data_IF_764011039534
#
_entry.id   IF_764011039534
#
_cell.length_a   1.000
_cell.length_b   1.000
_cell.length_c   1.000
_cell.angle_alpha   90.00
_cell.angle_beta   90.00
_cell.angle_gamma   90.00
#
_symmetry.space_group_name_H-M   'P 1'
#
loop_
_entity.id
_entity.type
_entity.pdbx_description
1 polymer ?
#
# COMPACT_ATOMS: atom_id res chain seq x y z
N UNK A 1 -41.48 5.69 -49.65
CA UNK A 1 -40.14 5.61 -49.86
C UNK A 1 -39.23 6.05 -49.39
N UNK A 2 -38.54 7.32 -50.01
CA UNK A 2 -37.78 7.73 -49.14
C UNK A 2 -37.50 8.89 -47.56
N UNK A 3 -38.68 9.29 -47.36
CA UNK A 3 -39.13 9.68 -46.00
C UNK A 3 -38.59 8.91 -44.90
N UNK A 4 -39.29 7.39 -45.27
CA UNK A 4 -39.29 6.15 -44.10
C UNK A 4 -37.50 5.85 -44.04
N UNK A 5 -36.55 6.05 -45.00
CA UNK A 5 -35.39 5.50 -45.18
C UNK A 5 -34.67 7.03 -44.59
N UNK A 6 -35.34 8.39 -44.48
CA UNK A 6 -34.13 9.52 -43.86
C UNK A 6 -34.85 9.46 -42.68
N UNK A 7 -36.34 8.89 -42.20
CA UNK A 7 -36.28 9.22 -40.34
C UNK A 7 -35.43 7.68 -40.09
N UNK A 8 -35.21 6.74 -40.70
CA UNK A 8 -34.28 5.18 -39.66
C UNK A 8 -32.59 6.12 -39.87
N UNK A 9 -32.42 6.59 -40.92
CA UNK A 9 -31.07 7.37 -40.84
C UNK A 9 -30.93 8.21 -39.86
N UNK A 10 -32.02 9.31 -39.49
CA UNK A 10 -31.88 10.45 -38.56
C UNK A 10 -31.97 9.29 -37.04
N UNK A 11 -32.86 8.37 -37.18
CA UNK A 11 -32.58 7.52 -35.70
C UNK A 11 -31.15 6.73 -35.46
N UNK A 12 -30.97 6.45 -36.77
CA UNK A 12 -29.26 5.31 -36.60
C UNK A 12 -27.99 6.87 -35.70
N UNK A 13 -27.94 7.66 -36.19
CA UNK A 13 -27.12 8.85 -35.95
C UNK A 13 -27.46 9.37 -34.46
N UNK A 14 -28.73 9.65 -34.28
CA UNK A 14 -29.50 9.90 -32.44
C UNK A 14 -28.68 8.43 -32.04
N UNK A 15 -28.94 7.43 -32.28
CA UNK A 15 -28.33 5.77 -31.29
C UNK A 15 -26.64 5.77 -31.16
N UNK A 16 -26.10 6.55 -32.56
CA UNK A 16 -24.85 6.34 -32.00
C UNK A 16 -24.41 7.75 -31.43
N UNK A 17 -25.06 8.66 -31.55
CA UNK A 17 -24.18 10.07 -30.79
C UNK A 17 -24.67 9.68 -29.47
N UNK A 18 -25.61 8.57 -28.61
CA UNK A 18 -25.85 8.82 -27.26
C UNK A 18 -25.02 7.56 -26.60
N UNK A 19 -24.99 6.19 -27.78
CA UNK A 19 -24.35 5.68 -27.37
C UNK A 19 -22.33 6.26 -27.24
N UNK A 20 -22.06 7.12 -27.88
CA UNK A 20 -20.75 7.98 -27.71
C UNK A 20 -20.73 8.92 -26.32
N UNK A 21 -21.61 9.46 -26.25
CA UNK A 21 -21.63 9.93 -25.13
C UNK A 21 -21.73 9.02 -23.59
N UNK A 22 -22.33 8.04 -23.58
CA UNK A 22 -22.36 6.97 -22.94
C UNK A 22 -21.45 6.24 -22.57
N UNK A 23 -20.70 5.45 -23.80
CA UNK A 23 -19.25 5.97 -23.93
C UNK A 23 -17.93 6.64 -23.05
N UNK A 24 -18.61 7.73 -23.66
CA UNK A 24 -17.32 8.87 -23.45
C UNK A 24 -17.54 8.88 -21.51
N UNK A 25 -18.82 8.35 -21.36
CA UNK A 25 -19.18 8.75 -19.46
C UNK A 25 -18.55 7.61 -18.62
N UNK A 26 -18.30 6.67 -19.50
CA UNK A 26 -18.35 5.43 -18.51
C UNK A 26 -16.89 5.27 -18.95
N UNK A 27 -16.05 5.33 -19.45
CA UNK A 27 -14.58 5.69 -19.53
C UNK A 27 -13.65 6.90 -18.84
N UNK A 28 -14.27 7.80 -18.48
CA UNK A 28 -13.45 9.02 -18.23
C UNK A 28 -13.47 9.04 -16.59
N UNK A 29 -13.82 8.14 -15.78
CA UNK A 29 -13.46 7.50 -14.84
C UNK A 29 -12.42 6.59 -14.86
N UNK A 30 -12.49 5.62 -15.44
CA UNK A 30 -11.44 4.72 -15.92
C UNK A 30 -9.99 5.21 -16.29
N UNK A 31 -10.09 6.15 -17.10
CA UNK A 31 -8.83 7.19 -17.74
C UNK A 31 -8.17 7.61 -16.48
N UNK A 32 -8.88 8.43 -15.84
CA UNK A 32 -8.48 9.07 -14.47
C UNK A 32 -8.39 8.52 -13.23
N UNK A 33 -8.68 6.90 -13.24
CA UNK A 33 -7.94 6.23 -12.18
C UNK A 33 -6.75 5.54 -12.97
N UNK A 34 -6.06 5.13 -14.19
CA UNK A 34 -5.04 5.04 -14.92
C UNK A 34 -4.21 6.14 -14.39
N UNK A 35 -4.02 7.58 -14.31
CA UNK A 35 -3.48 8.22 -14.31
C UNK A 35 -3.23 8.64 -12.79
N UNK A 36 -4.34 8.67 -11.95
CA UNK A 36 -3.42 8.29 -10.44
C UNK A 36 -3.00 7.15 -10.13
N UNK A 37 -2.86 6.10 -10.76
CA UNK A 37 -2.54 4.80 -10.34
C UNK A 37 -0.71 5.26 -10.84
N UNK A 38 -0.67 5.78 -12.33
CA UNK A 38 0.69 6.12 -12.67
C UNK A 38 1.58 7.08 -11.95
N UNK A 39 0.40 8.27 -11.67
CA UNK A 39 1.14 9.34 -10.26
C UNK A 39 1.59 8.79 -8.99
N UNK A 40 1.01 7.33 -8.52
CA UNK A 40 1.29 6.71 -7.39
C UNK A 40 2.69 6.24 -7.84
N UNK A 41 2.62 5.55 -8.68
CA UNK A 41 3.49 4.42 -9.06
C UNK A 41 4.99 5.24 -8.95
N UNK A 42 5.00 6.76 -9.98
CA UNK A 42 6.15 7.70 -10.21
C UNK A 42 6.50 8.23 -8.44
N UNK A 43 5.78 8.12 -7.40
CA UNK A 43 6.35 8.76 -6.09
C UNK A 43 5.91 7.60 -5.43
N UNK A 44 6.17 6.72 -5.54
CA UNK A 44 5.80 5.77 -4.40
C UNK A 44 7.28 5.51 -3.63
N UNK A 45 6.78 5.33 -2.54
CA UNK A 45 8.28 5.58 -1.36
C UNK A 45 9.03 6.96 -1.39
N UNK A 46 8.41 7.43 -1.97
CA UNK A 46 9.34 8.95 -2.03
C UNK A 46 8.61 9.67 -0.54
N UNK A 47 9.37 10.87 0.41
CA UNK A 47 8.95 11.35 1.25
C UNK A 47 9.58 12.64 0.96
N UNK A 48 9.79 13.38 -0.24
CA UNK A 48 9.91 14.57 -0.62
C UNK A 48 8.68 15.86 -0.41
N UNK A 49 8.96 16.97 -0.32
CA UNK A 49 8.06 18.13 -0.07
C UNK A 49 6.88 17.66 -1.37
N UNK A 50 7.84 17.81 -2.67
CA UNK A 50 6.87 17.79 -3.72
C UNK A 50 5.88 15.75 -3.67
N UNK A 51 6.94 14.92 -3.46
CA UNK A 51 6.17 14.04 -3.14
C UNK A 51 4.53 13.91 -2.25
N UNK A 52 5.22 14.87 -0.96
CA UNK A 52 3.48 15.18 -0.09
C UNK A 52 2.67 15.89 -0.54
N UNK A 53 3.07 16.93 -1.57
CA UNK A 53 1.85 17.55 -2.67
C UNK A 53 1.43 16.31 -3.48
N UNK A 54 1.89 15.75 -4.12
CA UNK A 54 1.60 14.46 -4.94
C UNK A 54 0.47 13.28 -3.69
N UNK A 55 0.97 13.04 -2.98
CA UNK A 55 0.43 12.09 -2.16
C UNK A 55 -1.25 12.54 -1.92
N UNK A 56 -1.33 14.16 -1.25
CA UNK A 56 -2.68 14.55 -1.00
C UNK A 56 -3.44 14.56 -2.20
N UNK A 57 -2.64 14.57 -4.07
CA UNK A 57 -3.51 15.54 -4.38
C UNK A 57 -4.46 13.97 -4.63
N UNK A 58 -3.55 12.91 -4.99
CA UNK A 58 -3.85 11.15 -5.01
C UNK A 58 -5.25 10.61 -4.14
N UNK A 59 -4.72 11.26 -2.80
CA UNK A 59 -6.15 11.27 -1.82
C UNK A 59 -7.44 11.93 -2.30
N UNK A 60 -7.17 13.41 -2.50
CA UNK A 60 -7.94 14.11 -2.83
C UNK A 60 -8.83 13.58 -3.98
N UNK A 61 -8.27 13.22 -5.28
CA UNK A 61 -8.98 12.82 -6.36
C UNK A 61 -9.33 11.37 -6.20
N UNK A 62 -8.79 10.53 -5.69
CA UNK A 62 -9.11 9.27 -5.40
C UNK A 62 -10.68 9.14 -4.67
N UNK A 63 -10.73 10.28 -3.41
CA UNK A 63 -11.85 10.55 -2.79
C UNK A 63 -12.84 10.85 -4.00
N UNK A 64 -12.65 11.52 -4.65
CA UNK A 64 -13.81 12.21 -5.65
C UNK A 64 -14.10 11.35 -6.65
N UNK A 65 -13.48 10.47 -6.96
CA UNK A 65 -14.12 8.81 -7.50
C UNK A 65 -14.24 8.10 -7.13
N UNK A 66 -14.31 7.95 -5.79
CA UNK A 66 -14.83 6.88 -5.15
C UNK A 66 -14.01 5.11 -5.20
N UNK A 67 -12.37 5.57 -5.36
CA UNK A 67 -11.11 4.64 -5.75
C UNK A 67 -10.63 4.27 -4.38
N UNK A 68 -10.91 2.80 -3.60
CA UNK A 68 -11.03 3.09 -2.25
C UNK A 68 -9.35 2.21 -2.64
N UNK A 69 -8.95 1.61 -3.96
CA UNK A 69 -7.51 1.40 -3.72
C UNK A 69 -6.42 2.71 -3.71
N UNK A 70 -7.03 3.59 -4.82
CA UNK A 70 -6.08 5.08 -4.49
C UNK A 70 -6.23 5.57 -3.42
N UNK A 71 -7.56 5.42 -2.59
CA UNK A 71 -7.82 6.21 -1.22
C UNK A 71 -6.45 5.28 -0.71
N UNK A 72 -6.59 3.81 -0.29
CA UNK A 72 -5.49 3.55 0.98
C UNK A 72 -4.12 3.66 0.96
N UNK A 73 -3.85 3.49 -1.03
CA UNK A 73 -2.49 3.64 -1.22
C UNK A 73 -2.19 5.23 -0.93
N UNK A 74 -2.47 6.16 -0.67
CA UNK A 74 -2.12 7.17 -0.40
C UNK A 74 -2.19 7.74 0.98
N UNK A 75 -3.16 6.84 1.63
CA UNK A 75 -2.82 7.04 3.22
C UNK A 75 -1.26 6.05 3.46
N UNK A 76 -0.95 4.75 2.88
CA UNK A 76 0.40 4.51 2.83
C UNK A 76 1.47 5.12 2.75
N UNK A 77 1.30 6.22 1.69
CA UNK A 77 2.13 7.46 1.22
C UNK A 77 2.59 7.82 2.13
N UNK A 78 1.14 8.89 2.58
CA UNK A 78 1.46 10.01 3.55
C UNK A 78 1.68 9.28 5.18
N UNK A 79 1.32 8.39 5.52
CA UNK A 79 2.47 7.29 6.65
C UNK A 79 3.61 7.34 6.45
N UNK A 80 3.91 6.85 5.01
CA UNK A 80 5.69 7.20 4.76
C UNK A 80 6.21 8.80 4.98
N UNK A 81 5.57 9.27 4.50
CA UNK A 81 5.80 10.85 4.54
C UNK A 81 6.06 11.52 6.16
N UNK A 82 5.09 11.34 6.79
CA UNK A 82 5.22 11.86 7.84
C UNK A 82 5.97 10.80 9.01
N UNK A 83 6.75 9.68 8.33
CA UNK A 83 7.45 8.68 9.21
C UNK A 83 8.80 8.73 9.21
N UNK A 84 9.30 9.37 7.69
CA UNK A 84 10.59 9.39 7.70
C UNK A 84 11.10 10.66 7.12
N UNK A 85 10.05 11.53 7.04
CA UNK A 85 11.06 12.99 6.36
C UNK A 85 11.06 13.80 7.54
N UNK A 86 12.00 14.65 7.05
CA UNK A 86 12.03 16.34 8.22
C UNK A 86 10.49 16.21 9.08
N UNK A 87 9.77 16.26 8.09
CA UNK A 87 8.10 16.77 8.62
C UNK A 87 7.76 15.70 9.36
N UNK A 88 8.61 15.00 10.18
CA UNK A 88 8.17 13.57 10.77
C UNK A 88 6.89 14.32 11.98
N UNK A 89 5.65 13.21 11.83
CA UNK A 89 5.24 13.81 12.78
C UNK A 89 3.95 12.61 13.30
N UNK A 90 4.05 12.16 14.30
CA UNK A 90 3.67 10.56 15.26
C UNK A 90 2.19 11.06 15.15
N UNK A 91 1.69 11.58 15.45
CA UNK A 91 -0.33 11.89 15.78
C UNK A 91 -0.67 11.97 13.83
N UNK A 92 -0.17 12.47 12.96
CA UNK A 92 -0.30 12.42 11.40
C UNK A 92 -0.39 10.59 11.43
N UNK A 93 0.92 10.58 11.49
CA UNK A 93 0.98 9.01 11.22
C UNK A 93 -0.39 7.77 12.08
N UNK A 94 -0.58 7.95 13.22
CA UNK A 94 -1.17 7.16 13.63
C UNK A 94 -2.93 7.75 13.19
N UNK A 95 -3.00 9.05 12.98
CA UNK A 95 -4.12 9.40 12.13
C UNK A 95 -4.47 8.66 10.63
N UNK A 96 -3.53 8.37 10.16
CA UNK A 96 -3.65 7.74 8.72
C UNK A 96 -3.63 6.35 8.47
N UNK A 97 -2.59 5.64 9.74
CA UNK A 97 -3.03 4.54 10.64
C UNK A 97 -4.16 4.43 10.38
N UNK A 98 -4.99 4.43 11.32
CA UNK A 98 -6.01 4.61 12.14
C UNK A 98 -7.34 4.38 10.77
N UNK A 99 -6.97 5.35 10.32
CA UNK A 99 -8.01 5.25 8.50
C UNK A 99 -7.72 4.64 7.64
N UNK A 100 -6.28 4.03 7.69
CA UNK A 100 -6.33 2.84 6.70
C UNK A 100 -6.67 1.52 6.95
N UNK A 101 -6.15 1.14 8.26
CA UNK A 101 -6.91 -0.21 8.97
C UNK A 101 -8.34 -0.14 9.78
N UNK A 102 -8.71 0.81 9.80
CA UNK A 102 -10.69 0.99 9.59
C UNK A 102 -10.94 0.82 8.44
N UNK A 103 -10.66 1.23 7.66
CA UNK A 103 -11.24 1.00 6.03
C UNK A 103 -10.63 -0.78 5.57
N UNK A 104 -9.69 -1.31 5.84
CA UNK A 104 -9.92 -2.72 5.80
C UNK A 104 -10.39 -3.85 6.23
N UNK A 105 -10.46 -3.21 7.67
CA UNK A 105 -11.04 -4.43 8.56
C UNK A 105 -12.84 -4.11 7.98
N UNK A 106 -13.25 -3.10 7.61
CA UNK A 106 -14.46 -2.75 6.53
C UNK A 106 -15.04 -4.13 5.72
N UNK A 107 -13.35 -4.24 4.86
CA UNK A 107 -13.59 -5.50 4.03
C UNK A 107 -13.20 -6.60 5.01
N UNK A 108 -13.85 -7.83 4.74
CA UNK A 108 -13.50 -8.93 5.32
C UNK A 108 -12.50 -9.92 4.73
N UNK A 109 -11.78 -9.20 5.56
CA UNK A 109 -9.86 -9.53 5.60
C UNK A 109 -9.78 -11.00 5.66
N UNK A 110 -10.56 -11.61 6.93
CA UNK A 110 -10.03 -13.07 7.52
C UNK A 110 -9.90 -14.05 6.11
N UNK A 111 -10.07 -13.99 4.84
CA UNK A 111 -9.99 -14.73 3.99
C UNK A 111 -9.66 -14.43 2.22
N UNK A 112 -9.40 -13.64 2.43
CA UNK A 112 -9.08 -12.83 1.01
C UNK A 112 -7.54 -12.59 0.49
N UNK A 113 -7.09 -13.82 0.11
CA UNK A 113 -5.52 -13.95 -1.04
C UNK A 113 -5.52 -13.04 -1.34
N UNK A 114 -6.57 -12.06 -2.08
CA UNK A 114 -6.47 -11.03 -3.47
C UNK A 114 -6.26 -9.86 -2.69
N UNK A 115 -7.17 -9.39 -1.77
CA UNK A 115 -7.13 -7.95 -0.91
C UNK A 115 -5.65 -8.33 -0.55
N UNK A 116 -5.32 -9.18 0.67
CA UNK A 116 -3.64 -8.90 1.38
C UNK A 116 -3.01 -8.98 -0.09
N UNK A 117 -2.68 -9.63 -1.10
CA UNK A 117 -1.78 -9.15 -2.08
C UNK A 117 -1.45 -7.83 -2.65
N UNK A 118 -3.23 -7.31 -3.13
CA UNK A 118 -3.62 -6.19 -3.51
C UNK A 118 -2.96 -5.11 -2.74
N UNK A 119 -3.16 -5.30 -1.43
CA UNK A 119 -2.83 -4.20 -0.59
C UNK A 119 -1.70 -4.20 -0.03
N UNK A 120 -0.80 -5.41 -0.36
CA UNK A 120 0.94 -6.01 0.38
C UNK A 120 0.71 -5.44 1.88
N UNK A 121 -0.20 -5.63 2.65
CA UNK A 121 -0.74 -5.69 4.16
C UNK A 121 0.34 -5.92 5.01
N UNK A 122 0.81 -7.32 4.83
CA UNK A 122 2.27 -7.63 5.53
C UNK A 122 3.16 -6.23 5.38
N UNK A 123 3.76 -5.90 4.36
CA UNK A 123 5.02 -4.79 3.84
C UNK A 123 3.75 -3.49 4.89
N UNK A 124 2.82 -3.02 4.68
CA UNK A 124 1.89 -2.38 5.11
C UNK A 124 2.67 -2.46 7.01
N UNK A 125 2.14 -3.36 7.28
CA UNK A 125 2.59 -3.46 9.43
C UNK A 125 3.98 -3.50 9.20
N UNK A 126 4.77 -4.40 8.22
CA UNK A 126 6.77 -4.18 8.85
C UNK A 126 6.76 -2.11 8.76
N UNK A 127 6.39 -1.70 7.57
CA UNK A 127 7.20 -0.01 7.67
C UNK A 127 6.18 0.60 8.37
N UNK A 128 4.90 0.07 9.06
CA UNK A 128 4.51 1.16 10.68
C UNK A 128 5.07 0.31 11.21
N UNK A 129 5.58 -0.67 11.74
CA UNK A 129 6.27 -1.06 12.66
C UNK A 129 7.71 -0.41 12.76
N UNK A 130 8.43 0.05 11.88
CA UNK A 130 9.39 0.31 11.66
C UNK A 130 9.50 1.73 12.06
N UNK A 131 8.27 2.72 10.92
CA UNK A 131 8.07 3.99 11.69
C UNK A 131 7.91 3.92 13.05
N UNK A 132 7.01 3.18 13.75
CA UNK A 132 6.92 3.79 15.24
C UNK A 132 8.25 3.29 16.12
N UNK A 133 9.22 1.89 15.72
CA UNK A 133 10.30 1.51 16.86
C UNK A 133 11.18 2.58 16.80
N UNK A 134 11.83 2.56 14.98
CA UNK A 134 12.77 3.37 14.81
C UNK A 134 12.67 4.48 14.68
N UNK A 135 11.92 4.98 14.09
CA UNK A 135 11.44 6.86 13.86
C UNK A 135 10.91 7.47 15.02
N UNK A 136 10.26 6.77 15.69
CA UNK A 136 9.20 7.52 17.22
C UNK A 136 9.90 6.97 18.59
N UNK A 137 10.92 5.89 17.84
CA UNK A 137 11.34 5.24 19.43
C UNK A 137 10.22 4.68 20.18
N UNK A 138 9.24 4.18 20.17
CA UNK A 138 7.72 3.32 20.37
C UNK A 138 8.07 1.89 19.85
N UNK A 139 9.02 1.21 20.64
CA UNK A 139 9.43 -0.60 20.11
C UNK A 139 7.80 -1.60 20.21
N UNK A 140 7.36 -0.95 21.89
CA UNK A 140 6.06 -1.69 21.87
C UNK A 140 4.97 -1.46 20.92
N UNK A 141 4.51 -0.38 20.45
CA UNK A 141 3.71 -0.25 19.46
C UNK A 141 4.35 -0.68 18.14
N UNK A 142 5.66 -0.52 17.78
CA UNK A 142 6.05 -1.45 16.19
C UNK A 142 6.03 -2.60 16.67
N UNK A 143 6.02 -3.14 17.97
CA UNK A 143 6.25 -5.08 17.96
C UNK A 143 4.93 -5.37 18.23
N UNK A 144 3.93 -4.56 18.08
CA UNK A 144 2.61 -4.75 18.09
C UNK A 144 1.83 -4.64 16.30
N UNK A 145 3.00 -3.82 15.97
CA UNK A 145 2.27 -4.27 14.69
C UNK A 145 3.14 -5.30 13.46
N UNK A 146 4.57 -5.62 14.22
CA UNK A 146 5.06 -6.24 13.12
C UNK A 146 4.33 -7.81 13.89
N UNK A 147 3.33 -8.33 15.13
CA UNK A 147 2.90 -9.34 15.37
C UNK A 147 1.27 -9.48 14.38
N UNK A 148 1.17 -8.32 13.72
CA UNK A 148 0.25 -8.34 12.54
C UNK A 148 0.42 -9.04 11.69
N UNK A 149 2.03 -9.12 11.04
CA UNK A 149 2.51 -9.92 9.77
C UNK A 149 2.64 -11.12 10.09
N UNK A 150 2.60 -11.58 11.00
CA UNK A 150 3.17 -13.35 11.04
C UNK A 150 2.13 -13.94 10.27
N UNK A 151 0.74 -13.79 10.87
CA UNK A 151 -0.77 -14.06 10.38
C UNK A 151 -0.75 -14.01 8.86
N UNK A 152 -0.01 -13.46 8.31
CA UNK A 152 -0.25 -12.83 6.55
C UNK A 152 0.71 -13.26 5.75
N UNK A 153 1.86 -14.17 6.62
CA UNK A 153 3.15 -14.65 5.95
C UNK A 153 2.74 -16.03 5.38
N UNK A 154 2.43 -16.30 3.60
CA UNK A 154 2.32 -17.13 3.35
C UNK A 154 3.32 -18.27 3.31
N UNK A 155 2.96 -19.19 3.28
CA UNK A 155 3.39 -20.70 2.74
C UNK A 155 4.33 -20.92 1.96
N UNK A 156 6.28 -20.48 2.55
CA UNK A 156 7.25 -20.36 1.34
C UNK A 156 7.58 -18.75 1.15
N UNK A 157 6.89 -17.90 1.56
CA UNK A 157 7.24 -16.53 1.31
C UNK A 157 8.49 -16.60 2.23
N UNK A 158 9.94 -16.84 2.26
CA UNK A 158 11.25 -17.28 3.26
C UNK A 158 11.66 -15.40 3.23
N UNK A 159 11.26 -14.95 1.89
CA UNK A 159 11.92 -13.35 2.26
C UNK A 159 11.11 -12.53 3.13
N UNK A 160 9.94 -12.64 3.07
CA UNK A 160 8.75 -12.07 4.08
C UNK A 160 9.16 -12.38 5.48
N UNK A 161 9.19 -13.79 5.06
CA UNK A 161 9.59 -14.32 7.00
C UNK A 161 10.77 -13.87 7.49
N UNK A 162 12.15 -13.66 6.63
CA UNK A 162 12.93 -13.16 7.32
C UNK A 162 13.26 -12.00 7.78
N UNK A 163 12.33 -11.04 6.99
CA UNK A 163 12.23 -9.56 6.99
C UNK A 163 11.22 -9.27 8.63
N UNK A 164 10.14 -9.94 8.91
CA UNK A 164 9.51 -10.26 10.06
C UNK A 164 10.40 -10.72 11.04
N UNK A 165 11.36 -11.44 11.31
CA UNK A 165 12.00 -12.15 12.62
C UNK A 165 13.49 -11.29 12.88
N UNK A 166 13.91 -11.14 11.26
CA UNK A 166 14.94 -9.36 11.47
C UNK A 166 14.30 -8.11 12.59
N UNK A 167 13.04 -7.33 11.87
CA UNK A 167 12.65 -6.84 13.08
C UNK A 167 12.12 -7.03 13.93
N UNK A 168 11.26 -8.11 14.47
CA UNK A 168 11.36 -8.56 15.20
C UNK A 168 12.53 -8.74 16.24
N UNK A 169 13.69 -9.10 16.04
CA UNK A 169 15.29 -9.16 16.54
C UNK A 169 15.70 -7.79 16.79
N UNK A 170 15.25 -6.87 16.32
CA UNK A 170 15.44 -5.47 16.22
C UNK A 170 15.37 -5.00 17.51
N UNK A 171 13.65 -5.10 17.68
CA UNK A 171 13.04 -4.76 18.50
C UNK A 171 13.43 -5.12 20.28
N UNK A 172 13.65 -6.80 20.47
CA UNK A 172 14.54 -7.06 21.07
C UNK A 172 15.87 -6.68 21.74
N UNK A 173 16.96 -6.01 20.44
CA UNK A 173 18.00 -5.67 20.46
C UNK A 173 18.05 -4.19 21.10
N UNK A 174 16.25 -3.62 20.70
CA UNK A 174 16.47 -2.01 21.30
C UNK A 174 16.14 -1.78 23.12
N UNK A 175 15.51 -2.89 23.00
CA UNK A 175 14.48 -3.39 24.63
C UNK A 175 16.12 -4.45 25.67
N UNK A 176 17.24 -4.16 24.82
CA UNK A 176 18.50 -4.75 25.95
C UNK A 176 17.76 -6.34 26.24
N UNK A 177 16.78 -6.88 25.67
CA UNK A 177 16.92 -8.29 25.12
C UNK A 177 17.51 -9.35 24.36
N UNK A 178 19.39 -9.33 24.29
CA UNK A 178 19.40 -9.45 22.94
C UNK A 178 19.73 -11.15 23.12
N UNK A 179 19.24 -11.94 24.43
CA UNK A 179 18.94 -13.11 24.62
C UNK A 179 18.20 -14.23 23.16
N UNK A 180 16.99 -13.37 23.51
CA UNK A 180 15.69 -12.99 22.91
C UNK A 180 15.65 -13.03 21.21
N UNK A 181 16.62 -12.00 20.92
CA UNK A 181 17.25 -11.58 19.60
C UNK A 181 18.37 -12.40 19.32
N UNK A 182 18.24 -13.20 19.56
CA UNK A 182 19.34 -14.09 19.12
C UNK A 182 19.03 -15.39 18.67
N UNK A 183 17.81 -15.70 20.21
CA UNK A 183 17.10 -16.83 19.46
C UNK A 183 16.02 -16.89 18.33
N UNK A 184 15.24 -15.57 18.07
CA UNK A 184 14.65 -15.41 16.86
C UNK A 184 15.34 -15.45 15.42
N UNK A 185 17.29 -14.88 15.59
CA UNK A 185 17.69 -14.80 14.57
C UNK A 185 18.66 -16.40 14.15
N UNK A 186 18.32 -16.95 15.47
CA UNK A 186 19.59 -18.54 15.13
C UNK A 186 18.90 -19.28 14.28
N UNK A 187 18.01 -19.55 13.93
CA UNK A 187 17.53 -20.37 13.14
C UNK A 187 17.40 -20.19 11.25
N UNK A 188 17.19 -18.25 11.42
CA UNK A 188 17.56 -18.29 9.66
C UNK A 188 19.30 -18.44 9.44
N UNK A 189 20.14 -17.85 10.39
CA UNK A 189 21.69 -17.71 10.24
C UNK A 189 22.28 -19.93 9.87
N UNK A 190 21.19 -20.64 10.28
CA UNK A 190 21.59 -22.16 9.97
C UNK A 190 21.24 -22.33 8.67
N UNK A 191 20.28 -21.86 8.19
CA UNK A 191 20.22 -21.53 6.69
C UNK A 191 20.41 -20.78 5.63
N UNK A 192 21.98 -20.95 5.57
CA UNK A 192 22.80 -20.38 4.22
C UNK A 192 22.65 -20.50 3.11
N UNK A 193 21.34 -20.83 2.97
CA UNK A 193 21.08 -21.05 1.27
C UNK A 193 20.34 -19.30 1.22
N UNK A 194 20.11 -18.63 2.46
CA UNK A 194 19.65 -17.53 2.34
C UNK A 194 20.25 -15.99 2.63
N UNK A 195 22.07 -16.65 2.63
CA UNK A 195 22.98 -15.39 2.66
C UNK A 195 23.14 -14.99 1.12
N UNK A 196 23.12 -15.76 0.00
CA UNK A 196 23.61 -15.65 -1.37
C UNK A 196 22.75 -14.55 -2.10
N UNK A 197 21.38 -14.59 -1.30
CA UNK A 197 20.46 -13.34 -1.91
C UNK A 197 20.58 -12.08 -1.44
N UNK A 198 21.42 -11.84 -0.86
CA UNK A 198 21.80 -10.58 0.27
C UNK A 198 23.31 -10.15 -1.04
N UNK A 199 23.69 -10.63 -1.37
CA UNK A 199 25.47 -10.60 -1.37
C UNK A 199 25.47 -10.73 -3.34
N UNK A 200 24.44 -10.49 -3.61
CA UNK A 200 24.84 -10.86 -5.14
C UNK A 200 24.41 -9.07 -5.86
N UNK A 201 26.08 -8.51 -5.83
CA UNK A 201 26.46 -7.44 -6.43
C UNK A 201 26.02 -8.24 -8.00
N UNK A 202 24.83 -7.26 -8.89
CA UNK A 202 24.80 -7.44 -10.08
C UNK A 202 25.81 -6.66 -10.56
N UNK A 203 27.11 -7.59 -10.98
CA UNK A 203 27.68 -6.88 -12.54
C UNK A 203 27.08 -6.59 -13.48
#
# INVERSE_FOLDING_TARGET
>A
MFLNALKKLSIFFFTLFLGNICYAQNNEPLIKISDLDSLHNQFYGQASEEAYLVHNKLLRQSKKLSYDQGILSAYKSLIWYYGVSAKANIDSVLHYADLFETKVITKSIKADTLLIKALKLPQYYLNKGQILANGFGLPEQGLESYFKVYPLISEGDTKLFIAYNVSIAEIYYHKFQYDKALEVLTPLLKDTVGVGSFTKKYY
#
